data_IF_304143843226
#
_entry.id   IF_304143843226
#
_cell.length_a   1.000
_cell.length_b   1.000
_cell.length_c   1.000
_cell.angle_alpha   90.00
_cell.angle_beta   90.00
_cell.angle_gamma   90.00
#
_symmetry.space_group_name_H-M   'P 1'
#
loop_
_entity.id
_entity.type
_entity.pdbx_description
1 polymer ?
#
# COMPACT_ATOMS: atom_id res chain seq x y z
N UNK A 1 -20.91 -3.18 -10.02
CA UNK A 1 -19.38 -2.84 -10.46
C UNK A 1 -18.97 -4.18 -10.14
N UNK A 2 -17.88 -3.79 -11.07
CA UNK A 2 -16.93 -5.35 -11.06
C UNK A 2 -15.95 -5.32 -10.20
N UNK A 3 -15.72 -6.23 -9.08
CA UNK A 3 -14.92 -6.72 -8.56
C UNK A 3 -13.63 -7.19 -9.44
N UNK A 4 -12.75 -7.08 -9.50
CA UNK A 4 -11.82 -7.23 -10.61
C UNK A 4 -11.30 -8.60 -9.80
N UNK A 5 -11.00 -10.27 -10.30
CA UNK A 5 -10.68 -10.97 -9.42
C UNK A 5 -8.91 -10.73 -9.44
N UNK A 6 -8.95 -10.52 -8.66
CA UNK A 6 -8.14 -9.87 -7.74
C UNK A 6 -6.82 -10.84 -7.76
N UNK A 7 -5.74 -10.70 -8.97
CA UNK A 7 -4.25 -11.09 -9.57
C UNK A 7 -3.33 -10.92 -8.64
N UNK A 8 -3.22 -10.02 -7.72
CA UNK A 8 -2.39 -9.45 -7.01
C UNK A 8 -1.41 -10.41 -5.87
N UNK A 9 -0.25 -10.82 -6.03
CA UNK A 9 0.25 -11.47 -5.14
C UNK A 9 1.69 -11.17 -4.96
N UNK A 10 1.82 -10.82 -3.09
CA UNK A 10 3.14 -10.43 -2.68
C UNK A 10 4.65 -11.20 -2.69
N UNK A 11 4.33 -12.64 -3.38
CA UNK A 11 5.49 -13.41 -3.27
C UNK A 11 6.75 -13.29 -3.35
N UNK A 12 7.42 -12.33 -3.89
CA UNK A 12 8.48 -11.44 -4.42
C UNK A 12 8.81 -10.90 -3.82
N UNK A 13 8.16 -9.77 -2.53
CA UNK A 13 8.22 -8.95 -1.76
C UNK A 13 8.42 -8.68 -0.56
N UNK A 14 9.63 -8.17 -0.47
CA UNK A 14 9.76 -8.39 1.36
C UNK A 14 9.51 -7.33 2.34
N UNK A 15 8.84 -6.16 1.16
CA UNK A 15 8.57 -4.88 2.14
C UNK A 15 7.98 -3.96 1.43
N UNK A 16 6.47 -3.21 2.13
CA UNK A 16 6.39 -2.36 0.94
C UNK A 16 5.97 -0.97 2.11
N UNK A 17 6.36 0.15 2.44
CA UNK A 17 6.22 1.42 2.93
C UNK A 17 4.99 2.51 2.05
N UNK A 18 4.03 2.55 2.46
CA UNK A 18 3.44 3.84 1.84
C UNK A 18 3.48 5.34 2.90
N UNK A 19 4.10 5.82 2.12
CA UNK A 19 3.95 7.02 2.89
C UNK A 19 2.99 7.99 2.36
N UNK A 20 2.97 8.98 3.61
CA UNK A 20 1.41 10.20 2.73
C UNK A 20 1.29 10.80 4.12
N UNK A 21 0.86 12.21 3.50
CA UNK A 21 0.30 13.72 4.84
C UNK A 21 -1.26 13.13 4.29
N UNK A 22 -1.61 13.05 5.50
CA UNK A 22 -3.16 13.04 5.25
C UNK A 22 -4.16 13.91 4.98
N UNK A 23 -3.51 15.28 5.13
CA UNK A 23 -3.98 16.59 4.68
C UNK A 23 -3.61 17.39 3.56
N UNK A 24 -3.01 16.43 2.95
CA UNK A 24 -2.30 16.98 1.57
C UNK A 24 -3.10 16.38 0.40
N UNK A 25 -3.67 17.36 -0.34
CA UNK A 25 -4.76 17.06 -1.20
C UNK A 25 -4.80 16.19 -2.24
N UNK A 26 -3.22 15.43 -2.93
CA UNK A 26 -2.93 14.81 -3.48
C UNK A 26 -2.93 13.66 -3.07
N UNK A 27 -3.25 13.08 -2.16
CA UNK A 27 -2.99 11.41 -1.53
C UNK A 27 -4.24 10.03 -1.15
N UNK A 28 -5.48 10.55 -2.11
CA UNK A 28 -6.82 9.59 -2.07
C UNK A 28 -5.79 8.54 -2.96
N UNK A 29 -5.03 8.36 -4.35
CA UNK A 29 -4.64 7.13 -5.06
C UNK A 29 -3.84 6.25 -3.69
N UNK A 30 -2.61 6.99 -3.22
CA UNK A 30 -1.68 6.21 -1.90
C UNK A 30 -2.80 5.95 -1.02
N UNK A 31 -3.35 6.53 -0.89
CA UNK A 31 -4.65 5.94 0.35
C UNK A 31 -5.15 4.97 -0.14
N UNK A 32 -5.72 4.71 -1.25
CA UNK A 32 -6.43 3.41 -1.95
C UNK A 32 -5.92 2.28 -2.29
N UNK A 33 -4.44 2.89 -2.59
CA UNK A 33 -3.15 1.43 -3.03
C UNK A 33 -3.04 0.85 -1.68
N UNK A 34 -3.15 1.54 -0.43
CA UNK A 34 -2.99 1.02 0.99
C UNK A 34 -3.73 0.16 1.25
N UNK A 35 -5.39 0.32 0.89
CA UNK A 35 -6.30 0.33 1.25
C UNK A 35 -6.32 -1.40 0.44
N UNK A 36 -5.92 -1.13 -1.09
CA UNK A 36 -5.90 -2.73 -1.71
C UNK A 36 -4.87 -3.66 -0.91
N UNK A 37 -3.74 -3.03 -0.81
CA UNK A 37 -2.72 -4.38 -0.33
C UNK A 37 -2.90 -4.80 0.81
N UNK A 38 -3.49 -4.05 1.98
CA UNK A 38 -4.22 -4.61 3.50
C UNK A 38 -5.30 -5.73 3.27
N UNK A 39 -5.94 -5.61 2.05
CA UNK A 39 -7.02 -6.51 1.72
C UNK A 39 -6.39 -8.16 2.57
N UNK A 40 -7.32 -8.49 3.23
CA UNK A 40 -6.41 -10.04 3.48
C UNK A 40 -6.41 -11.34 2.50
N UNK A 41 -6.96 -10.80 1.34
CA UNK A 41 -6.63 -11.94 0.50
C UNK A 41 -5.14 -11.76 -0.13
N UNK A 42 -4.83 -10.58 -0.08
CA UNK A 42 -3.51 -9.87 -0.76
C UNK A 42 -2.78 -10.63 0.34
N UNK A 43 -2.88 -9.90 1.28
CA UNK A 43 -1.98 -10.48 2.76
C UNK A 43 -1.64 -11.91 2.57
N UNK A 44 -2.44 -12.37 2.37
CA UNK A 44 -2.49 -14.20 2.56
C UNK A 44 -1.72 -14.56 1.25
N UNK A 45 -1.15 -14.22 0.43
CA UNK A 45 -0.17 -14.71 -0.53
C UNK A 45 1.44 -14.16 -0.19
N UNK A 46 1.62 -13.64 0.80
CA UNK A 46 3.09 -13.65 1.88
C UNK A 46 2.71 -13.04 3.04
N UNK A 47 2.83 -14.06 3.93
CA UNK A 47 2.73 -13.33 5.39
C UNK A 47 3.79 -12.89 6.02
N UNK A 48 4.91 -13.24 5.09
CA UNK A 48 6.26 -12.57 5.23
C UNK A 48 7.10 -11.45 4.71
N UNK A 49 5.90 -10.47 3.69
CA UNK A 49 5.82 -9.11 3.24
C UNK A 49 5.14 -8.34 4.23
N UNK A 50 6.56 -7.39 5.24
CA UNK A 50 5.93 -6.13 5.83
C UNK A 50 5.23 -5.33 5.16
N UNK A 51 4.12 -4.75 5.49
CA UNK A 51 3.45 -3.84 5.06
C UNK A 51 2.96 -2.39 5.95
N UNK A 52 3.80 -1.71 5.91
CA UNK A 52 3.95 -0.50 6.53
C UNK A 52 3.11 0.98 5.95
N UNK A 53 2.56 1.48 6.83
CA UNK A 53 2.31 3.22 6.55
C UNK A 53 2.84 4.15 7.48
N UNK A 54 3.75 4.81 6.83
CA UNK A 54 4.41 6.50 7.21
C UNK A 54 3.95 7.73 6.95
N UNK A 55 2.88 7.56 8.08
CA UNK A 55 1.81 8.86 8.07
C UNK A 55 3.08 10.01 8.70
N UNK A 56 2.58 11.10 8.08
CA UNK A 56 3.40 11.87 7.97
C UNK A 56 2.28 13.60 7.68
N UNK A 57 3.12 14.54 8.68
CA UNK A 57 2.40 16.06 8.42
C UNK A 57 3.05 17.07 8.22
N UNK A 58 4.37 17.12 6.93
CA UNK A 58 5.37 17.06 6.69
C UNK A 58 5.56 17.97 5.30
N UNK A 59 4.08 18.29 4.69
CA UNK A 59 3.98 18.76 3.20
C UNK A 59 5.25 17.29 2.51
N UNK A 60 5.71 16.67 2.44
CA UNK A 60 6.01 15.69 1.87
C UNK A 60 5.54 15.07 0.41
N UNK A 61 5.89 15.10 -0.56
CA UNK A 61 5.19 14.12 -1.62
C UNK A 61 5.06 12.36 -1.17
N UNK A 62 3.74 12.41 -1.51
CA UNK A 62 3.24 10.77 -1.21
C UNK A 62 3.77 9.79 -1.59
N UNK A 63 5.06 8.79 -1.05
CA UNK A 63 5.57 7.43 -1.63
C UNK A 63 5.42 6.63 -1.51
N UNK A 64 5.40 5.41 -2.23
CA UNK A 64 5.28 3.90 -2.37
C UNK A 64 6.81 3.30 -2.37
N UNK A 65 7.56 2.91 -1.35
CA UNK A 65 8.44 2.08 -1.47
C UNK A 65 8.15 0.57 -1.54
N UNK A 66 8.78 -0.20 -2.10
CA UNK A 66 8.67 -1.61 -2.87
C UNK A 66 10.16 -2.34 -2.97
N UNK A 67 10.45 -3.09 -1.70
CA UNK A 67 11.34 -3.87 -1.57
C UNK A 67 11.21 -5.80 -2.13
N UNK A 68 11.92 -5.81 -2.66
CA UNK A 68 11.85 -7.18 -3.41
C UNK A 68 12.50 -8.44 -2.67
#
# INVERSE_FOLDING_TARGET
KMASRIRVALRPVKSIVVRFCPFEPNVESTRNFLGCINHKKIQATNRNCEVTADVRHDGSEPLVDVTF
#
